data_IF_962232479395
#
_entry.id   IF_962232479395
#
_cell.length_a   1.000
_cell.length_b   1.000
_cell.length_c   1.000
_cell.angle_alpha   90.00
_cell.angle_beta   90.00
_cell.angle_gamma   90.00
#
_symmetry.space_group_name_H-M   'P 1'
#
loop_
_entity.id
_entity.type
_entity.pdbx_description
1 polymer ?
#
# COMPACT_ATOMS: atom_id res chain seq x y z
N UNK A 1 10.90 12.64 -24.03
CA UNK A 1 9.94 11.67 -24.69
C UNK A 1 8.28 11.87 -24.30
N UNK A 2 7.27 11.90 -25.04
CA UNK A 2 5.96 12.23 -25.35
C UNK A 2 4.76 11.24 -24.96
N UNK A 3 3.78 11.24 -24.80
CA UNK A 3 2.97 10.24 -24.24
C UNK A 3 1.30 10.55 -24.63
N UNK A 4 1.00 10.05 -25.06
CA UNK A 4 -0.53 10.80 -25.68
C UNK A 4 -1.54 9.95 -24.82
N UNK A 5 -2.66 10.70 -24.43
CA UNK A 5 -4.07 10.67 -23.75
C UNK A 5 -4.84 10.98 -24.57
N UNK A 6 -5.78 9.58 -24.66
CA UNK A 6 -6.43 9.61 -25.49
C UNK A 6 -7.93 8.97 -24.95
N UNK A 7 -8.98 9.59 -24.76
CA UNK A 7 -10.24 9.23 -24.24
C UNK A 7 -11.39 10.56 -24.16
N UNK A 8 -12.73 10.12 -23.92
CA UNK A 8 -13.90 11.37 -23.81
C UNK A 8 -12.76 11.55 -22.23
N UNK A 9 -13.09 12.95 -22.14
CA UNK A 9 -13.42 13.72 -20.87
C UNK A 9 -14.55 13.20 -20.57
N UNK A 10 -14.58 11.77 -19.65
CA UNK A 10 -16.52 11.47 -19.00
C UNK A 10 -16.72 12.47 -18.16
N UNK A 11 -17.35 13.15 -18.16
CA UNK A 11 -18.28 13.63 -17.17
C UNK A 11 -18.89 12.86 -15.87
N UNK A 12 -17.98 12.66 -14.60
CA UNK A 12 -18.59 12.34 -13.28
C UNK A 12 -20.18 12.91 -12.61
N UNK A 13 -21.39 12.10 -12.94
CA UNK A 13 -22.66 12.76 -12.24
C UNK A 13 -22.35 12.39 -10.53
N UNK A 14 -22.23 13.51 -10.19
CA UNK A 14 -21.38 14.26 -9.11
C UNK A 14 -22.94 14.62 -8.15
N UNK A 15 -24.09 14.24 -8.95
CA UNK A 15 -25.49 15.07 -8.41
C UNK A 15 -26.37 14.20 -7.60
N UNK A 16 -26.24 12.63 -7.98
CA UNK A 16 -26.85 11.50 -7.64
C UNK A 16 -26.35 10.76 -6.24
N UNK A 17 -27.01 10.72 -4.71
CA UNK A 17 -26.77 10.68 -3.76
C UNK A 17 -26.51 9.04 -3.97
N UNK A 18 -26.80 8.57 -5.13
CA UNK A 18 -26.19 7.12 -5.54
C UNK A 18 -24.92 7.52 -6.27
N UNK A 19 -24.06 7.75 -5.70
CA UNK A 19 -22.40 7.92 -7.03
C UNK A 19 -22.48 6.95 -7.77
N UNK A 20 -22.88 6.94 -9.09
CA UNK A 20 -22.61 5.42 -9.58
C UNK A 20 -20.88 5.68 -9.96
N UNK A 21 -20.32 4.45 -9.72
CA UNK A 21 -19.10 4.24 -9.65
C UNK A 21 -18.85 4.18 -11.39
N UNK A 22 -17.99 5.33 -11.70
CA UNK A 22 -17.51 5.81 -12.76
C UNK A 22 -16.23 4.35 -13.51
N UNK A 23 -16.73 3.95 -14.01
CA UNK A 23 -15.82 2.48 -15.24
C UNK A 23 -14.72 3.71 -16.12
N UNK A 24 -14.97 4.36 -15.66
CA UNK A 24 -13.91 5.54 -16.32
C UNK A 24 -12.49 5.10 -16.61
N UNK A 25 -12.01 5.39 -17.54
CA UNK A 25 -10.31 4.67 -17.84
C UNK A 25 -9.63 5.57 -18.43
N UNK A 26 -8.33 6.53 -17.92
CA UNK A 26 -7.43 6.97 -18.78
C UNK A 26 -6.60 6.02 -19.52
N UNK A 27 -6.62 5.90 -20.66
CA UNK A 27 -5.69 5.64 -21.84
C UNK A 27 -4.61 6.19 -22.35
N UNK A 28 -3.40 5.41 -21.76
CA UNK A 28 -1.93 6.66 -22.44
C UNK A 28 -1.55 5.03 -23.35
N UNK A 29 -1.05 6.69 -24.23
CA UNK A 29 -0.68 5.82 -25.79
C UNK A 29 1.00 5.96 -25.65
N UNK A 30 1.75 5.19 -26.56
CA UNK A 30 3.20 5.01 -26.44
C UNK A 30 3.10 5.82 -28.02
N UNK A 31 3.75 6.98 -28.18
CA UNK A 31 3.77 7.80 -29.39
C UNK A 31 4.28 7.11 -30.92
N UNK A 32 5.31 6.15 -30.41
CA UNK A 32 6.38 5.71 -31.82
C UNK A 32 5.79 4.48 -32.04
N UNK A 33 3.98 4.01 -31.95
CA UNK A 33 3.61 3.17 -32.63
C UNK A 33 2.24 3.56 -32.81
N UNK A 34 1.44 3.01 -34.10
CA UNK A 34 0.53 2.88 -34.66
C UNK A 34 -0.75 2.77 -33.74
N UNK A 35 -2.50 3.58 -34.13
CA UNK A 35 -3.27 3.72 -33.02
C UNK A 35 -3.75 2.01 -33.00
N UNK A 36 -3.44 0.98 -33.24
CA UNK A 36 -3.61 -0.51 -33.27
C UNK A 36 -3.23 -0.70 -32.25
N UNK A 37 -1.51 -0.48 -32.02
CA UNK A 37 -0.77 -0.74 -31.67
C UNK A 37 0.41 0.03 -30.28
N UNK A 38 -0.64 1.09 -29.99
CA UNK A 38 0.11 2.08 -29.06
C UNK A 38 0.07 2.10 -27.69
N UNK A 39 -1.49 1.55 -27.63
CA UNK A 39 -1.98 1.08 -25.98
C UNK A 39 -0.73 1.03 -25.17
N UNK A 40 -0.02 1.92 -24.08
CA UNK A 40 0.88 1.11 -23.14
C UNK A 40 0.40 0.96 -21.73
N UNK A 41 -0.29 1.57 -21.32
CA UNK A 41 -0.78 1.21 -19.72
C UNK A 41 -2.36 1.61 -20.12
N UNK A 42 -3.39 1.58 -19.42
CA UNK A 42 -4.42 1.64 -18.99
C UNK A 42 -4.97 1.54 -17.58
N UNK A 43 -5.68 2.98 -16.86
CA UNK A 43 -5.55 3.36 -15.43
C UNK A 43 -7.21 3.81 -14.86
N UNK A 44 -7.58 2.79 -14.16
CA UNK A 44 -9.21 3.70 -13.84
C UNK A 44 -9.36 5.25 -13.34
N UNK A 45 -10.10 5.64 -14.06
CA UNK A 45 -10.32 7.52 -13.87
C UNK A 45 -11.21 7.83 -12.72
N UNK A 46 -10.39 7.06 -11.38
CA UNK A 46 -11.17 7.40 -10.09
C UNK A 46 -11.17 8.38 -8.99
N UNK A 47 -10.12 9.30 -9.49
CA UNK A 47 -9.84 10.68 -8.91
C UNK A 47 -11.06 11.76 -9.14
N UNK A 48 -11.59 12.54 -8.70
CA UNK A 48 -12.94 13.16 -9.25
C UNK A 48 -12.20 14.50 -8.61
N UNK A 49 -12.49 15.27 -9.64
CA UNK A 49 -12.61 17.13 -9.25
C UNK A 49 -13.94 17.71 -9.89
N UNK A 50 -15.02 18.21 -9.15
CA UNK A 50 -16.15 18.73 -9.28
C UNK A 50 -17.11 17.14 -10.25
N UNK A 51 -17.38 17.90 -11.44
CA UNK A 51 -17.74 16.85 -12.74
C UNK A 51 -16.81 16.24 -13.26
N UNK A 52 -15.42 16.41 -13.25
CA UNK A 52 -14.60 15.39 -13.67
C UNK A 52 -13.71 14.59 -13.35
N UNK A 53 -13.97 12.96 -14.02
CA UNK A 53 -13.17 11.86 -13.77
C UNK A 53 -11.67 12.18 -13.97
N UNK A 54 -10.82 11.44 -13.50
CA UNK A 54 -9.60 11.68 -13.78
C UNK A 54 -8.48 11.06 -12.97
N UNK A 55 -6.87 10.59 -13.46
CA UNK A 55 -5.68 10.07 -12.68
C UNK A 55 -4.69 11.29 -12.37
N UNK A 56 -3.93 11.94 -10.95
CA UNK A 56 -3.61 12.44 -10.69
C UNK A 56 -2.56 12.61 -12.18
N UNK A 57 -2.03 13.76 -12.52
CA UNK A 57 -0.67 14.11 -13.67
C UNK A 57 0.72 13.07 -13.17
N UNK A 58 1.40 13.30 -11.67
CA UNK A 58 2.58 12.80 -11.31
C UNK A 58 2.81 11.26 -11.34
N UNK A 59 1.37 11.11 -10.96
CA UNK A 59 1.16 9.21 -10.88
C UNK A 59 1.32 8.67 -12.34
N UNK A 60 0.62 9.01 -12.99
CA UNK A 60 0.85 8.93 -14.72
C UNK A 60 2.27 8.94 -14.73
N UNK A 61 2.68 10.15 -14.91
CA UNK A 61 3.92 10.61 -15.19
C UNK A 61 4.98 9.87 -14.72
N UNK A 62 5.09 9.02 -13.17
CA UNK A 62 5.41 8.25 -12.32
C UNK A 62 5.99 6.56 -13.20
N UNK A 63 4.40 6.62 -13.49
CA UNK A 63 4.37 5.02 -14.18
C UNK A 63 5.29 4.96 -15.61
N UNK A 64 4.94 5.93 -16.39
CA UNK A 64 5.43 6.06 -17.77
C UNK A 64 6.91 6.03 -17.67
N UNK A 65 7.40 6.84 -16.78
CA UNK A 65 8.84 6.96 -16.63
C UNK A 65 10.15 6.06 -15.84
N UNK A 66 8.91 4.61 -15.10
CA UNK A 66 9.46 3.51 -15.00
C UNK A 66 9.63 2.80 -15.71
N UNK A 67 8.20 2.95 -16.70
CA UNK A 67 8.35 1.64 -18.39
C UNK A 67 9.33 2.23 -18.54
N UNK A 68 9.89 3.77 -19.44
CA UNK A 68 10.27 3.75 -20.10
C UNK A 68 12.44 4.10 -19.29
N UNK A 69 12.32 3.01 -18.46
CA UNK A 69 13.86 2.71 -17.64
C UNK A 69 14.20 3.75 -16.81
N UNK A 70 13.34 4.48 -16.17
CA UNK A 70 13.48 5.57 -15.16
C UNK A 70 13.71 6.74 -16.08
N UNK A 71 13.38 6.79 -17.18
CA UNK A 71 13.64 8.08 -17.94
C UNK A 71 12.46 9.30 -17.42
N UNK A 72 12.96 9.85 -16.68
CA UNK A 72 11.82 11.01 -15.98
C UNK A 72 11.79 12.49 -17.19
N UNK A 73 12.32 12.72 -17.85
CA UNK A 73 12.55 13.81 -18.79
C UNK A 73 11.49 13.66 -19.81
N UNK A 74 10.32 12.60 -20.01
CA UNK A 74 9.64 12.73 -20.53
C UNK A 74 8.36 13.75 -19.88
N UNK A 75 7.25 13.77 -20.82
CA UNK A 75 5.98 14.59 -20.18
C UNK A 75 4.59 14.00 -21.13
N UNK A 76 3.41 14.21 -20.75
CA UNK A 76 2.34 13.59 -21.26
C UNK A 76 1.72 15.12 -21.86
N UNK A 77 1.01 14.46 -23.20
CA UNK A 77 0.52 15.80 -24.32
C UNK A 77 -0.86 14.65 -24.34
N UNK A 78 -1.40 15.70 -25.41
CA UNK A 78 -3.08 15.03 -26.15
C UNK A 78 -2.35 15.11 -27.68
N UNK A 79 -1.22 15.58 -27.95
CA UNK A 79 -1.10 15.88 -29.57
C UNK A 79 -0.66 14.39 -30.05
N UNK A 80 -0.78 13.87 -30.97
CA UNK A 80 -0.66 12.68 -31.88
C UNK A 80 0.51 13.24 -33.29
N UNK A 81 2.01 13.41 -32.07
CA UNK A 81 3.10 14.02 -32.64
C UNK A 81 4.02 12.59 -33.29
N UNK A 82 4.25 12.64 -34.68
CA UNK A 82 5.16 11.34 -34.94
C UNK A 82 6.62 11.21 -34.73
N UNK A 83 6.60 10.59 -33.34
CA UNK A 83 7.85 10.08 -32.77
C UNK A 83 8.45 9.01 -32.81
N UNK A 84 9.88 8.75 -32.75
CA UNK A 84 10.41 7.38 -32.54
C UNK A 84 10.13 6.92 -31.85
N UNK A 85 9.89 5.74 -32.08
CA UNK A 85 9.92 4.50 -30.81
C UNK A 85 10.33 4.72 -29.70
N UNK A 86 10.19 4.65 -28.62
CA UNK A 86 11.16 4.49 -27.42
C UNK A 86 11.32 3.15 -26.83
N UNK A 87 12.30 2.73 -25.88
CA UNK A 87 12.58 1.41 -25.55
C UNK A 87 11.62 0.78 -24.15
N UNK A 88 10.87 -0.05 -23.96
CA UNK A 88 10.43 0.05 -22.56
C UNK A 88 10.84 -1.29 -21.98
N UNK A 89 10.74 -0.72 -20.75
CA UNK A 89 11.17 -2.26 -19.61
C UNK A 89 10.17 -3.31 -20.13
N UNK A 90 10.62 -4.84 -20.17
CA UNK A 90 9.60 -5.56 -20.49
C UNK A 90 8.43 -5.91 -19.17
N UNK A 91 9.37 -5.87 -17.99
CA UNK A 91 8.94 -6.66 -16.97
C UNK A 91 9.62 -6.22 -15.80
N UNK A 92 9.25 -6.62 -14.43
CA UNK A 92 9.45 -5.69 -13.30
C UNK A 92 10.97 -6.45 -12.90
N UNK A 93 10.83 -7.33 -13.81
CA UNK A 93 12.66 -8.41 -13.11
C UNK A 93 13.53 -8.04 -14.08
N UNK A 94 13.14 -6.99 -14.90
CA UNK A 94 13.98 -6.70 -15.87
C UNK A 94 14.61 -4.91 -15.68
N UNK A 95 13.66 -4.28 -14.64
CA UNK A 95 14.01 -3.25 -14.98
C UNK A 95 14.48 -3.39 -13.44
N UNK A 96 15.46 -2.21 -13.53
CA UNK A 96 16.87 -1.61 -12.66
C UNK A 96 15.96 -0.65 -12.06
N UNK A 97 16.03 -0.42 -10.49
CA UNK A 97 16.07 0.25 -9.70
C UNK A 97 16.90 1.26 -9.46
N UNK A 98 16.15 3.16 -9.81
CA UNK A 98 16.95 4.33 -10.00
C UNK A 98 17.98 4.64 -8.68
N UNK A 99 18.85 3.65 -8.05
CA UNK A 99 19.34 4.24 -7.09
C UNK A 99 20.20 5.66 -7.03
N UNK A 100 20.68 6.30 -8.03
CA UNK A 100 21.50 6.82 -8.05
C UNK A 100 20.79 8.69 -8.51
N UNK A 101 19.67 7.97 -8.79
CA UNK A 101 18.88 9.70 -9.07
C UNK A 101 17.60 9.70 -8.21
N UNK A 102 17.43 10.31 -7.62
CA UNK A 102 16.37 10.78 -6.42
C UNK A 102 15.27 10.59 -6.99
N UNK A 103 14.27 9.96 -5.90
CA UNK A 103 13.09 9.27 -6.20
C UNK A 103 11.88 10.68 -6.66
N UNK A 104 11.05 10.38 -7.29
CA UNK A 104 10.24 11.66 -7.65
C UNK A 104 9.76 12.18 -6.68
N UNK A 105 9.46 14.13 -6.57
CA UNK A 105 9.51 14.88 -5.53
C UNK A 105 8.40 14.17 -4.24
N UNK A 106 7.53 14.02 -4.51
CA UNK A 106 6.17 13.64 -3.90
C UNK A 106 6.68 11.92 -2.92
N UNK A 107 7.63 11.12 -3.57
CA UNK A 107 7.69 9.93 -2.32
C UNK A 107 8.58 10.42 -2.06
N UNK A 108 9.75 11.47 -1.90
CA UNK A 108 10.39 11.99 -0.82
C UNK A 108 10.15 12.59 0.05
N UNK A 109 8.86 13.54 -0.49
CA UNK A 109 8.59 14.49 0.38
C UNK A 109 7.33 14.04 1.55
N UNK A 110 6.52 13.07 0.82
CA UNK A 110 5.47 11.89 1.80
C UNK A 110 5.96 11.71 2.92
N UNK A 111 5.32 11.70 4.18
CA UNK A 111 5.98 12.18 5.64
C UNK A 111 5.86 10.45 5.59
N UNK A 112 7.09 10.28 6.46
CA UNK A 112 7.60 8.54 6.99
C UNK A 112 7.83 9.12 8.62
N UNK A 113 7.37 8.56 9.72
CA UNK A 113 7.73 8.53 10.30
C UNK A 113 9.32 8.10 11.30
N UNK A 114 10.01 9.18 11.61
CA UNK A 114 11.27 8.22 11.94
C UNK A 114 11.47 7.40 12.83
N UNK A 115 12.36 6.63 13.33
CA UNK A 115 12.51 5.82 14.67
C UNK A 115 12.28 6.60 15.97
N UNK A 116 12.97 7.67 15.83
CA UNK A 116 13.05 8.46 16.98
C UNK A 116 11.96 8.90 17.60
N UNK A 117 10.83 9.15 17.39
CA UNK A 117 9.61 9.26 17.97
C UNK A 117 8.81 8.05 18.80
N UNK A 118 9.73 7.31 19.01
CA UNK A 118 9.63 6.00 19.93
C UNK A 118 10.71 6.13 20.87
N UNK A 119 10.33 5.50 22.19
CA UNK A 119 11.66 4.79 23.17
C UNK A 119 12.80 4.33 22.58
N UNK A 120 13.92 4.60 22.89
CA UNK A 120 15.53 4.61 21.67
C UNK A 120 15.74 3.25 22.26
N UNK A 121 14.99 2.38 22.75
CA UNK A 121 15.59 0.82 23.25
C UNK A 121 14.32 -0.08 22.10
N UNK A 122 13.12 0.68 21.47
CA UNK A 122 12.52 0.41 20.70
C UNK A 122 13.02 0.17 19.21
N UNK A 123 13.70 0.50 18.62
CA UNK A 123 13.64 0.93 17.03
C UNK A 123 13.72 -0.65 16.63
N UNK A 124 13.03 -0.91 15.74
CA UNK A 124 13.08 -2.01 14.53
C UNK A 124 12.46 -2.89 15.38
N UNK A 125 11.56 -2.53 15.73
CA UNK A 125 10.24 -3.92 16.38
C UNK A 125 9.77 -4.82 15.18
N UNK A 126 9.68 -6.23 15.77
CA UNK A 126 8.82 -6.89 14.38
C UNK A 126 7.33 -5.55 13.97
N UNK A 127 6.79 -5.58 13.31
CA UNK A 127 5.63 -4.66 12.25
C UNK A 127 4.75 -4.63 13.41
N UNK A 128 4.24 -5.77 14.17
CA UNK A 128 3.45 -6.13 15.06
C UNK A 128 3.33 -4.85 16.34
N UNK A 129 4.42 -4.90 16.59
CA UNK A 129 4.59 -4.08 17.56
C UNK A 129 4.64 -2.23 17.31
N UNK A 130 5.48 -2.28 15.68
CA UNK A 130 5.91 -1.21 15.55
C UNK A 130 4.17 -0.12 14.82
N UNK A 131 3.39 -1.07 14.32
CA UNK A 131 2.40 -0.40 13.70
C UNK A 131 1.19 -0.64 14.70
N UNK A 132 1.23 -1.25 15.70
CA UNK A 132 -0.05 -2.07 16.70
C UNK A 132 -1.38 -1.96 16.38
N UNK A 133 -1.53 -1.96 15.09
CA UNK A 133 -2.76 -1.93 14.03
C UNK A 133 -2.83 -1.67 12.46
N UNK A 134 -3.73 -1.68 11.86
CA UNK A 134 -3.48 -2.35 10.33
C UNK A 134 -3.33 -0.73 10.00
N UNK A 135 -2.49 -0.77 8.84
CA UNK A 135 -1.52 0.63 8.50
C UNK A 135 -3.10 1.36 7.44
N UNK A 136 -3.93 0.75 6.85
CA UNK A 136 -5.30 1.27 5.83
C UNK A 136 -6.43 1.16 6.83
N UNK A 137 -6.56 0.10 8.15
CA UNK A 137 -7.96 0.37 8.71
C UNK A 137 -8.30 0.68 10.30
N UNK A 138 -7.08 0.79 11.02
CA UNK A 138 -6.17 1.21 11.97
C UNK A 138 -7.05 -0.16 13.06
N UNK A 139 -7.70 -1.43 12.43
CA UNK A 139 -8.34 -2.60 13.23
C UNK A 139 -6.80 -3.22 14.01
N UNK A 140 -6.91 -3.46 14.74
CA UNK A 140 -6.08 -4.40 16.20
C UNK A 140 -6.05 -5.72 15.79
N UNK A 141 -6.74 -6.21 15.63
CA UNK A 141 -6.81 -7.53 15.60
C UNK A 141 -6.98 -7.95 13.87
N UNK A 142 -6.73 -9.43 13.93
CA UNK A 142 -7.06 -10.00 12.69
C UNK A 142 -6.09 -9.48 11.56
N UNK A 143 -4.38 -9.28 12.15
CA UNK A 143 -3.74 -8.76 11.42
C UNK A 143 -2.38 -9.49 10.69
N UNK A 144 -2.47 -9.35 9.94
CA UNK A 144 -0.89 -10.26 8.60
C UNK A 144 0.24 -9.23 8.70
N UNK A 145 1.12 -9.93 8.43
CA UNK A 145 2.33 -8.86 7.90
C UNK A 145 2.85 -8.80 6.59
N UNK A 146 2.52 -7.74 5.79
CA UNK A 146 2.48 -7.91 3.95
C UNK A 146 3.76 -7.16 3.86
N UNK A 147 4.31 -7.75 3.25
CA UNK A 147 5.48 -7.60 2.40
C UNK A 147 5.23 -6.14 1.42
N UNK A 148 5.89 -4.75 1.26
CA UNK A 148 5.78 -3.75 0.44
C UNK A 148 6.69 -4.68 -0.86
N UNK A 149 7.67 -4.53 -1.22
CA UNK A 149 8.18 -5.44 -2.23
C UNK A 149 7.60 -6.56 -1.73
N UNK A 150 7.02 -7.89 -2.60
CA UNK A 150 6.40 -8.91 -2.69
C UNK A 150 7.87 -10.13 -2.40
N UNK A 151 7.51 -11.07 -1.17
CA UNK A 151 9.08 -11.99 -1.38
C UNK A 151 9.21 -12.68 -2.02
N UNK A 152 8.27 -13.09 -3.20
CA UNK A 152 8.41 -13.83 -4.50
C UNK A 152 9.46 -13.19 -5.58
N UNK A 153 9.71 -11.92 -4.92
CA UNK A 153 11.12 -11.26 -6.00
C UNK A 153 12.48 -11.19 -4.74
N UNK A 154 12.69 -11.98 -3.94
CA UNK A 154 13.84 -11.79 -3.84
C UNK A 154 14.99 -12.17 -4.32
N UNK A 155 15.32 -12.50 -6.10
CA UNK A 155 15.93 -12.81 -6.68
C UNK A 155 16.50 -11.31 -6.91
N UNK A 156 14.98 -10.70 -7.49
CA UNK A 156 15.34 -9.25 -7.53
C UNK A 156 15.87 -7.99 -6.88
N UNK A 157 15.26 -8.36 -6.12
CA UNK A 157 15.61 -7.70 -4.87
C UNK A 157 17.12 -7.91 -3.89
N UNK A 158 17.75 -8.35 -4.37
CA UNK A 158 18.78 -9.47 -4.04
C UNK A 158 20.13 -8.66 -5.65
N UNK A 159 19.50 -8.81 -6.73
CA UNK A 159 20.38 -8.54 -7.58
C UNK A 159 20.37 -6.99 -8.05
N UNK A 160 19.14 -6.31 -7.89
CA UNK A 160 19.53 -5.16 -8.04
C UNK A 160 19.92 -4.28 -6.79
N UNK A 161 20.03 -4.77 -5.59
CA UNK A 161 21.08 -3.85 -4.72
C UNK A 161 19.96 -3.08 -3.77
N UNK A 162 18.54 -3.93 -3.34
CA UNK A 162 17.50 -3.20 -2.87
C UNK A 162 17.99 -3.23 -0.81
N UNK A 163 19.12 -4.38 -0.42
CA UNK A 163 19.21 -4.47 0.55
C UNK A 163 20.24 -3.18 1.06
N UNK A 164 20.60 -2.22 0.28
CA UNK A 164 20.69 -0.81 0.83
C UNK A 164 20.15 0.12 1.40
N UNK A 165 19.00 -0.43 1.21
CA UNK A 165 17.64 0.26 1.92
C UNK A 165 17.35 -0.11 3.35
N UNK A 166 17.94 -1.15 3.88
CA UNK A 166 17.38 -1.88 4.71
C UNK A 166 18.70 -0.77 6.17
N UNK A 167 17.75 -0.95 7.17
CA UNK A 167 18.54 0.23 7.90
C UNK A 167 18.15 1.32 8.03
N UNK A 168 17.70 2.35 6.15
CA UNK A 168 17.77 3.47 6.09
C UNK A 168 16.94 4.21 7.20
N UNK A 169 15.98 4.09 7.82
CA UNK A 169 15.12 4.14 9.16
C UNK A 169 15.60 4.48 9.71
N UNK A 170 16.54 3.11 10.62
CA UNK A 170 16.85 3.05 11.88
C UNK A 170 18.31 3.22 11.93
N UNK A 171 19.33 3.80 10.95
CA UNK A 171 20.68 3.54 11.80
C UNK A 171 21.54 2.29 12.13
N UNK A 172 20.50 0.96 11.91
CA UNK A 172 21.39 0.08 12.71
C UNK A 172 21.10 -1.18 11.60
N UNK A 173 22.39 -1.82 10.98
CA UNK A 173 22.32 -3.02 10.25
C UNK A 173 21.65 -3.95 10.89
N UNK A 174 20.60 -4.56 11.34
CA UNK A 174 20.40 -6.11 11.72
C UNK A 174 20.57 -6.85 10.96
N UNK A 175 21.68 -7.78 11.53
CA UNK A 175 22.36 -9.22 11.00
C UNK A 175 21.33 -10.49 11.62
N UNK A 176 20.85 -11.07 10.54
CA UNK A 176 19.94 -11.88 10.51
C UNK A 176 18.47 -12.42 10.34
N UNK A 177 17.85 -11.76 9.82
CA UNK A 177 16.91 -11.69 9.00
C UNK A 177 17.27 -11.88 6.97
N UNK A 178 16.31 -12.83 6.81
CA UNK A 178 16.36 -12.69 5.47
C UNK A 178 16.32 -11.28 4.51
N UNK A 179 17.34 -10.83 3.64
CA UNK A 179 17.64 -9.84 3.15
C UNK A 179 16.27 -8.98 2.65
N UNK A 180 15.01 -9.97 2.10
CA UNK A 180 13.93 -9.06 1.68
C UNK A 180 13.05 -9.34 2.74
N UNK A 181 12.66 -9.94 3.91
CA UNK A 181 11.95 -9.78 5.45
C UNK A 181 12.35 -8.73 6.10
N UNK A 182 13.48 -7.88 5.73
CA UNK A 182 13.52 -6.63 6.75
C UNK A 182 12.26 -5.69 7.31
N UNK A 183 12.54 -5.44 8.37
CA UNK A 183 10.96 -4.76 9.13
C UNK A 183 10.93 -3.18 8.23
N UNK A 184 11.70 -2.56 7.48
CA UNK A 184 11.47 -1.37 6.50
C UNK A 184 10.90 -1.83 4.91
N UNK A 185 10.62 -3.26 4.86
CA UNK A 185 9.93 -3.97 3.78
C UNK A 185 8.71 -4.52 4.12
N UNK A 186 8.02 -3.93 5.56
CA UNK A 186 6.82 -4.82 6.08
C UNK A 186 6.21 -3.90 6.33
N UNK A 187 4.99 -3.97 6.54
CA UNK A 187 3.85 -3.40 7.37
C UNK A 187 2.39 -3.72 7.75
N UNK A 188 1.71 -3.42 8.91
CA UNK A 188 0.94 -4.78 9.58
C UNK A 188 -0.29 -4.20 8.36
N UNK A 189 -1.01 -5.14 8.04
CA UNK A 189 -2.41 -5.17 7.20
C UNK A 189 -3.32 -5.97 8.05
N UNK A 190 -4.75 -6.05 8.09
CA UNK A 190 -6.11 -6.43 8.31
C UNK A 190 -5.74 -7.67 7.25
N UNK A 191 -5.94 -8.88 7.51
CA UNK A 191 -5.97 -9.87 6.67
C UNK A 191 -6.39 -10.21 5.42
N UNK A 192 -7.48 -9.11 5.23
CA UNK A 192 -8.33 -9.50 4.01
C UNK A 192 -7.49 -8.09 3.32
N UNK A 193 -7.68 -7.19 3.34
CA UNK A 193 -6.34 -5.95 3.14
C UNK A 193 -5.12 -6.55 2.49
N UNK A 194 -4.55 -7.30 3.50
CA UNK A 194 -3.21 -8.26 2.76
C UNK A 194 -3.42 -8.94 1.84
N UNK A 195 -4.63 -9.66 1.36
CA UNK A 195 -5.05 -10.78 0.66
C UNK A 195 -5.31 -9.35 -1.30
N UNK A 196 -5.83 -8.31 -0.40
CA UNK A 196 -5.78 -7.71 -2.26
C UNK A 196 -5.00 -7.05 -2.34
N UNK A 197 -4.46 -6.57 -1.52
CA UNK A 197 -2.64 -5.93 -1.41
C UNK A 197 -1.72 -6.96 -2.64
N UNK A 198 -1.54 -8.57 -1.72
CA UNK A 198 -0.96 -9.00 -3.05
C UNK A 198 -1.79 -9.60 -3.98
N UNK A 199 -2.53 -9.68 -4.34
CA UNK A 199 -3.36 -9.54 -5.49
C UNK A 199 -3.42 -8.35 -6.25
N UNK A 200 -2.93 -6.85 -5.88
CA UNK A 200 -2.24 -5.75 -6.63
C UNK A 200 -3.93 -4.91 -6.92
N UNK A 201 -4.75 -5.04 -6.27
CA UNK A 201 -5.96 -4.55 -5.99
C UNK A 201 -5.80 -2.72 -5.63
N UNK A 202 -4.45 -2.23 -5.59
CA UNK A 202 -4.48 -1.26 -5.05
C UNK A 202 -2.72 -1.15 -5.21
N UNK A 203 -2.32 0.69 -4.74
CA UNK A 203 -0.76 0.37 -5.07
C UNK A 203 -0.55 1.70 -3.33
N UNK A 204 0.12 1.51 -3.04
CA UNK A 204 0.43 2.74 -1.76
C UNK A 204 1.52 4.26 -2.45
N UNK A 205 0.61 5.07 -2.68
CA UNK A 205 1.06 6.50 -3.47
C UNK A 205 0.94 7.41 -3.01
N UNK A 206 1.95 8.89 -3.29
CA UNK A 206 1.62 9.84 -2.68
C UNK A 206 0.85 10.53 -3.28
N UNK A 207 0.24 11.47 -2.19
CA UNK A 207 -0.85 12.37 -3.23
C UNK A 207 -0.50 13.93 -2.56
N UNK A 208 -0.61 14.87 -3.21
CA UNK A 208 -0.30 16.14 -2.61
C UNK A 208 -1.94 16.74 -2.42
N UNK A 209 -1.92 16.99 -1.19
CA UNK A 209 -3.06 17.73 -1.29
C UNK A 209 -3.08 19.37 -1.55
N UNK A 210 -4.07 20.26 -0.96
CA UNK A 210 -4.27 21.59 -1.79
C UNK A 210 -2.99 22.41 -0.86
N UNK A 211 -2.28 22.20 -0.29
CA UNK A 211 -1.54 23.01 0.58
C UNK A 211 -0.49 22.14 0.32
N UNK A 212 0.18 21.37 -0.77
CA UNK A 212 0.94 21.26 -1.51
C UNK A 212 1.75 19.70 -0.65
N UNK A 213 1.02 19.46 0.42
CA UNK A 213 1.56 18.45 1.63
C UNK A 213 1.34 16.73 1.27
N UNK A 214 2.30 16.04 0.86
CA UNK A 214 2.46 14.86 0.23
C UNK A 214 1.62 13.76 1.17
N UNK A 215 0.79 13.09 1.06
CA UNK A 215 0.75 12.02 1.81
C UNK A 215 -0.02 10.74 1.48
N UNK A 216 0.49 9.25 2.15
CA UNK A 216 0.25 8.00 1.12
C UNK A 216 -1.19 7.69 1.49
N UNK A 217 -1.10 7.89 0.16
CA UNK A 217 -2.57 7.14 0.06
C UNK A 217 -3.16 5.95 -0.65
N UNK A 218 -4.04 4.80 -0.72
CA UNK A 218 -4.57 4.01 -1.54
C UNK A 218 -4.88 4.08 -2.74
N UNK A 219 -4.03 3.46 -3.85
CA UNK A 219 -4.93 3.87 -5.54
C UNK A 219 -5.37 2.46 -5.97
N UNK A 220 -6.49 2.33 -5.95
CA UNK A 220 -7.25 1.38 -7.01
C UNK A 220 -6.72 1.05 -8.24
N UNK A 221 -6.32 0.16 -8.62
CA UNK A 221 -6.38 -0.58 -10.01
C UNK A 221 -7.52 -1.27 -10.71
N UNK A 222 -8.47 -2.12 -9.52
CA UNK A 222 -9.65 -3.13 -10.40
C UNK A 222 -10.64 -2.10 -10.15
N UNK A 223 -11.29 -2.77 -11.68
CA UNK A 223 -12.89 -2.09 -12.04
C UNK A 223 -13.97 -2.58 -10.82
N UNK A 224 -13.31 -2.94 -9.54
CA UNK A 224 -14.27 -3.36 -8.34
C UNK A 224 -14.66 -1.88 -7.88
N UNK A 225 -15.96 -1.96 -8.24
CA UNK A 225 -16.84 -0.77 -7.68
C UNK A 225 -16.72 -0.87 -5.78
N UNK A 226 -17.00 -1.87 -4.99
CA UNK A 226 -16.34 -1.95 -3.77
C UNK A 226 -15.24 -1.70 -3.01
N UNK A 227 -14.45 -2.15 -4.06
CA UNK A 227 -13.23 -1.97 -3.66
C UNK A 227 -12.26 -0.25 -3.94
N UNK A 228 -12.74 0.32 -4.75
CA UNK A 228 -12.60 1.48 -5.43
C UNK A 228 -13.18 2.43 -4.19
N UNK A 229 -14.80 2.78 -4.14
CA UNK A 229 -15.32 3.16 -3.08
C UNK A 229 -14.82 2.81 -1.65
N UNK A 230 -14.45 1.73 -1.33
CA UNK A 230 -13.91 1.62 0.04
C UNK A 230 -12.53 2.02 0.23
N UNK A 231 -11.72 2.15 -0.64
CA UNK A 231 -10.22 2.04 -0.71
C UNK A 231 -9.69 2.88 -1.29
N UNK A 232 -9.88 3.35 -2.38
CA UNK A 232 -9.49 4.29 -3.76
C UNK A 232 -8.82 5.93 -2.64
N UNK A 233 -8.30 6.68 -2.83
CA UNK A 233 -7.58 8.00 -2.41
C UNK A 233 -7.91 7.67 -0.50
N UNK A 234 -7.98 6.63 -0.06
CA UNK A 234 -7.78 6.71 1.47
C UNK A 234 -6.47 6.68 1.64
N UNK A 235 -6.62 7.61 2.80
CA UNK A 235 -5.34 8.18 3.23
C UNK A 235 -4.98 6.79 4.39
N UNK A 236 -3.26 6.57 4.44
CA UNK A 236 -3.23 5.46 5.30
C UNK A 236 -2.57 6.03 6.55
N UNK A 237 -2.96 5.39 8.03
CA UNK A 237 -2.53 5.54 8.89
C UNK A 237 -0.92 5.76 8.85
N UNK A 238 -0.39 6.55 9.81
CA UNK A 238 0.95 6.63 10.00
C UNK A 238 2.28 5.62 9.70
N UNK A 239 2.95 5.87 8.15
CA UNK A 239 3.97 4.89 7.80
C UNK A 239 5.02 5.09 9.11
N UNK A 240 5.85 3.85 9.84
CA UNK A 240 6.83 4.05 10.27
C UNK A 240 8.10 3.40 10.14
N UNK A 241 9.17 4.51 10.26
CA UNK A 241 10.51 3.49 9.98
C UNK A 241 10.30 2.73 8.55
N UNK A 242 9.12 2.42 7.83
CA UNK A 242 9.52 1.78 6.39
C UNK A 242 9.96 2.30 5.46
N UNK A 243 11.11 1.79 4.09
CA UNK A 243 11.68 2.54 3.38
C UNK A 243 10.43 2.81 2.14
N UNK A 244 10.83 3.99 1.85
CA UNK A 244 9.78 4.83 0.72
C UNK A 244 10.28 4.26 -0.56
N UNK A 245 11.53 3.61 -0.69
CA UNK A 245 12.40 2.94 -2.21
C UNK A 245 11.53 1.65 -2.19
N UNK A 246 11.50 1.10 -1.04
CA UNK A 246 10.49 -0.58 -1.26
C UNK A 246 8.77 -0.14 -1.20
N UNK A 247 8.55 0.92 -1.20
CA UNK A 247 7.15 1.47 -1.73
C UNK A 247 6.88 1.71 -3.00
N UNK A 248 7.88 2.41 -3.37
CA UNK A 248 8.42 2.88 -4.63
C UNK A 248 8.76 1.80 -5.86
N UNK A 249 9.28 0.60 -5.11
CA UNK A 249 9.71 -0.37 -6.02
C UNK A 249 8.35 -1.27 -5.87
N UNK A 250 7.61 -1.37 -4.91
CA UNK A 250 5.60 -2.01 -4.94
C UNK A 250 5.08 -1.18 -6.02
N UNK A 251 5.07 -0.05 -5.85
CA UNK A 251 4.92 0.80 -7.11
C UNK A 251 4.61 -0.02 -8.88
N UNK A 252 6.02 0.55 -8.77
CA UNK A 252 6.43 -0.28 -9.97
C UNK A 252 6.24 -1.76 -10.29
N UNK A 253 6.47 -2.24 -9.76
CA UNK A 253 5.38 -3.94 -9.66
C UNK A 253 4.04 -4.41 -9.79
N UNK A 254 3.82 -3.54 -9.26
CA UNK A 254 2.10 -3.55 -9.83
C UNK A 254 2.08 -2.62 -11.26
N UNK A 255 2.45 -1.53 -11.06
CA UNK A 255 2.26 -0.86 -12.68
C UNK A 255 2.80 -1.89 -13.93
N UNK A 256 3.89 -2.54 -13.74
CA UNK A 256 4.10 -3.44 -15.19
C UNK A 256 3.42 -4.67 -15.48
N UNK A 257 2.53 -4.66 -14.54
CA UNK A 257 1.43 -5.59 -15.32
C UNK A 257 0.47 -4.74 -16.21
N UNK A 258 -0.23 -3.45 -16.20
CA UNK A 258 -0.93 -2.74 -17.01
C UNK A 258 0.13 -2.95 -18.48
N UNK A 259 1.04 -2.79 -18.84
CA UNK A 259 2.09 -3.59 -19.47
C UNK A 259 1.88 -4.73 -20.74
N UNK A 260 0.89 -5.78 -19.90
CA UNK A 260 0.76 -7.16 -20.12
C UNK A 260 -0.42 -6.22 -22.00
N UNK A 261 -1.02 -5.84 -21.91
CA UNK A 261 -2.03 -5.19 -23.23
C UNK A 261 -1.22 -4.38 -24.29
N UNK A 262 0.38 -4.31 -24.03
CA UNK A 262 1.14 -3.28 -24.80
C UNK A 262 2.00 -4.76 -25.44
N UNK A 263 2.62 -5.14 -24.66
CA UNK A 263 3.62 -6.75 -24.97
C UNK A 263 2.93 -7.46 -25.55
N UNK A 264 2.07 -8.34 -25.59
CA UNK A 264 1.21 -9.84 -26.06
C UNK A 264 0.84 -9.20 -27.34
N UNK A 265 0.43 -7.71 -27.74
CA UNK A 265 -0.22 -7.88 -29.09
C UNK A 265 1.05 -8.25 -30.56
N UNK A 266 1.45 -8.89 -30.47
CA UNK A 266 2.81 -9.66 -31.32
C UNK A 266 3.26 -8.75 -32.40
N UNK A 267 3.58 -7.24 -31.86
CA UNK A 267 4.13 -6.13 -32.17
C UNK A 267 5.89 -6.19 -32.03
N UNK A 268 6.54 -5.47 -32.89
CA UNK A 268 7.98 -5.29 -32.40
C UNK A 268 8.09 -4.50 -31.81
N UNK A 269 9.18 -4.75 -30.31
CA UNK A 269 9.08 -3.79 -29.34
C UNK A 269 10.46 -2.98 -29.35
N UNK A 270 10.88 -1.91 -29.24
CA UNK A 270 12.17 -1.61 -28.50
C UNK A 270 12.03 -2.04 -27.12
N UNK A 271 13.26 -2.54 -26.54
CA UNK A 271 12.87 -2.58 -25.29
C UNK A 271 14.07 -2.65 -24.73
N UNK A 272 14.37 -2.20 -23.13
CA UNK A 272 15.49 -2.29 -22.44
C UNK A 272 16.07 -3.67 -22.01
N UNK A 273 17.77 -3.80 -22.32
CA UNK A 273 18.22 -4.99 -21.84
C UNK A 273 18.77 -4.75 -20.69
N UNK A 274 18.88 -6.06 -19.99
CA UNK A 274 19.46 -6.47 -18.69
C UNK A 274 21.04 -5.21 -18.76
N UNK A 275 21.35 -5.41 -19.15
CA UNK A 275 22.84 -4.92 -19.73
C UNK A 275 22.68 -3.46 -20.09
N UNK A 276 21.68 -2.92 -19.94
CA UNK A 276 21.79 -1.45 -20.13
C UNK A 276 21.56 -0.71 -21.86
N UNK A 277 21.31 -2.07 -22.71
CA UNK A 277 21.26 -1.27 -23.98
C UNK A 277 19.48 -1.78 -24.44
N UNK A 278 19.59 -0.86 -25.69
CA UNK A 278 18.33 -1.23 -26.44
C UNK A 278 18.32 -2.21 -27.11
N UNK A 279 17.30 -2.98 -27.60
CA UNK A 279 16.79 -3.94 -28.47
C UNK A 279 15.75 -4.08 -29.11
N UNK A 280 15.53 -4.71 -30.45
CA UNK A 280 13.88 -4.50 -31.12
C UNK A 280 13.82 -5.76 -31.54
N UNK A 281 12.93 -6.16 -29.93
CA UNK A 281 12.38 -7.22 -30.09
C UNK A 281 11.09 -7.98 -30.96
N UNK A 282 10.86 -9.11 -31.23
CA UNK A 282 10.13 -9.57 -32.05
C UNK A 282 8.83 -9.74 -30.61
N UNK A 283 6.90 -9.94 -31.21
CA UNK A 283 6.26 -9.91 -30.38
C UNK A 283 6.18 -11.19 -29.72
N UNK A 284 6.66 -12.27 -30.54
CA UNK A 284 6.09 -13.51 -29.65
C UNK A 284 7.14 -13.11 -28.43
N UNK A 285 8.26 -12.90 -29.17
CA UNK A 285 9.44 -13.11 -27.65
C UNK A 285 9.21 -12.13 -26.66
N UNK A 286 8.78 -10.96 -26.71
CA UNK A 286 8.00 -9.86 -25.93
C UNK A 286 6.70 -10.50 -25.05
N UNK A 287 5.58 -11.25 -25.50
CA UNK A 287 5.17 -12.24 -25.20
C UNK A 287 5.40 -13.30 -24.23
N UNK A 288 6.62 -14.37 -24.82
CA UNK A 288 7.26 -15.22 -24.04
C UNK A 288 7.79 -14.80 -22.51
N UNK A 289 8.67 -13.48 -23.15
CA UNK A 289 9.78 -13.43 -22.07
C UNK A 289 8.61 -12.23 -20.65
N UNK A 290 8.09 -11.74 -21.48
CA UNK A 290 6.96 -11.11 -20.31
C UNK A 290 5.87 -11.77 -19.28
N UNK A 291 5.66 -12.84 -19.90
CA UNK A 291 4.94 -14.14 -19.38
C UNK A 291 5.73 -14.87 -18.23
N UNK A 292 7.11 -15.03 -18.73
CA UNK A 292 7.68 -16.06 -17.34
C UNK A 292 8.15 -15.24 -16.19
N UNK A 293 6.98 -15.62 -15.39
CA UNK A 293 7.09 -16.13 -14.07
C UNK A 293 6.33 -14.76 -13.49
N UNK A 294 6.24 -13.49 -13.99
CA UNK A 294 4.93 -12.57 -13.55
C UNK A 294 3.85 -13.03 -12.98
N UNK A 295 3.46 -12.77 -11.37
CA UNK A 295 2.03 -13.34 -11.15
C UNK A 295 1.82 -14.61 -10.51
N UNK A 296 2.53 -15.26 -10.98
CA UNK A 296 2.78 -16.82 -10.09
C UNK A 296 3.14 -17.04 -8.73
N UNK A 297 3.70 -15.99 -7.71
CA UNK A 297 3.76 -15.75 -6.67
C UNK A 297 2.59 -14.96 -6.13
N UNK A 298 1.90 -15.67 -5.71
CA UNK A 298 1.26 -15.43 -4.24
C UNK A 298 2.13 -15.62 -3.08
N UNK A 299 2.38 -14.52 -1.95
CA UNK A 299 3.08 -14.56 -0.69
C UNK A 299 2.03 -15.54 -0.04
N UNK A 300 2.24 -16.66 -0.77
CA UNK A 300 1.63 -17.67 0.35
C UNK A 300 2.58 -17.52 2.05
N UNK A 301 1.35 -17.46 3.03
CA UNK A 301 2.20 -17.32 4.30
C UNK A 301 3.18 -18.43 4.36
N UNK A 302 4.26 -18.65 4.94
CA UNK A 302 4.61 -20.11 4.84
C UNK A 302 4.02 -20.90 6.01
N UNK A 303 3.09 -21.98 5.18
CA UNK A 303 2.60 -23.00 5.90
C UNK A 303 3.62 -23.90 6.68
N UNK A 304 4.48 -23.49 7.29
CA UNK A 304 4.89 -24.35 8.60
C UNK A 304 3.81 -24.60 9.60
N UNK A 305 3.04 -25.73 9.03
CA UNK A 305 2.43 -26.18 10.17
C UNK A 305 1.89 -25.46 11.56
N UNK A 306 1.51 -24.79 12.25
CA UNK A 306 1.27 -24.58 13.90
C UNK A 306 1.94 -26.07 14.51
N UNK A 307 1.59 -27.03 14.17
CA UNK A 307 1.70 -28.29 15.13
C UNK A 307 2.91 -28.74 15.94
N UNK A 308 4.11 -28.03 15.71
CA UNK A 308 5.47 -28.17 15.85
C UNK A 308 5.69 -27.31 16.61
N UNK A 309 5.15 -26.18 17.05
CA UNK A 309 5.69 -24.76 18.09
C UNK A 309 4.63 -24.95 19.25
N UNK A 310 3.69 -25.09 18.59
CA UNK A 310 2.24 -25.37 19.97
C UNK A 310 3.31 -26.18 20.82
N UNK A 311 3.36 -27.73 20.17
CA UNK A 311 3.96 -28.87 21.11
C UNK A 311 5.28 -28.38 22.16
N UNK A 312 5.83 -27.70 21.55
CA UNK A 312 7.21 -27.05 22.10
C UNK A 312 7.02 -25.85 23.56
N UNK A 313 6.06 -25.25 23.37
CA UNK A 313 5.60 -24.76 24.60
C UNK A 313 4.85 -25.14 25.16
N UNK A 314 3.93 -26.10 24.88
CA UNK A 314 3.54 -26.85 26.28
C UNK A 314 4.53 -27.74 26.69
N UNK A 315 5.40 -28.39 26.20
CA UNK A 315 6.32 -29.17 27.03
C UNK A 315 7.56 -28.04 27.38
N UNK A 316 7.84 -27.08 27.01
CA UNK A 316 8.27 -25.67 27.83
C UNK A 316 7.54 -25.44 29.37
N UNK A 317 6.58 -25.26 29.10
CA UNK A 317 5.62 -24.95 30.13
C UNK A 317 5.89 -26.05 31.41
N UNK A 318 5.42 -27.26 31.14
CA UNK A 318 4.88 -28.02 31.90
C UNK A 318 6.50 -28.80 32.46
N UNK A 319 7.42 -28.28 31.98
CA UNK A 319 8.75 -28.51 32.36
C UNK A 319 9.07 -27.61 33.41
N UNK A 320 8.95 -26.14 33.43
CA UNK A 320 8.48 -24.91 34.02
C UNK A 320 7.95 -25.03 35.35
N UNK A 321 6.82 -25.83 35.15
CA UNK A 321 6.00 -26.40 36.54
C UNK A 321 6.25 -27.46 36.87
N UNK A 322 7.11 -28.31 36.44
CA UNK A 322 7.56 -29.65 37.23
C UNK A 322 8.76 -29.01 37.80
N UNK A 323 10.05 -28.38 37.27
CA UNK A 323 10.56 -27.45 38.53
C UNK A 323 10.18 -26.87 39.29
N UNK A 324 9.17 -26.18 39.55
CA UNK A 324 8.95 -24.95 40.68
C UNK A 324 7.59 -25.84 41.81
N UNK A 325 7.70 -27.37 41.25
CA UNK A 325 7.22 -28.34 42.50
C UNK A 325 8.26 -28.70 43.28
N UNK A 326 9.33 -29.21 43.08
CA UNK A 326 10.44 -29.33 43.36
C UNK A 326 11.36 -28.84 44.79
N UNK A 327 10.76 -27.45 44.18
CA UNK A 327 11.53 -26.30 45.73
C UNK A 327 10.60 -26.02 46.61
N UNK A 328 9.61 -26.56 46.68
CA UNK A 328 8.79 -26.18 48.13
C UNK A 328 8.64 -27.82 48.83
N UNK A 329 9.49 -28.41 49.13
CA UNK A 329 8.66 -29.55 50.04
C UNK A 329 10.24 -30.60 50.69
N UNK A 330 10.99 -29.58 51.49
CA UNK A 330 11.48 -29.92 52.56
C UNK A 330 11.14 -29.04 53.81
N UNK A 331 10.58 -30.02 54.72
CA UNK A 331 10.17 -29.56 56.63
C UNK A 331 9.48 -31.08 56.88
N UNK A 332 10.23 -31.68 57.83
CA UNK A 332 9.85 -32.56 58.45
C UNK A 332 8.94 -32.83 60.04
N UNK A 333 8.36 -32.90 60.11
CA UNK A 333 8.18 -33.17 61.57
C UNK A 333 7.23 -34.54 61.93
N UNK A 334 7.29 -34.99 62.44
CA UNK A 334 7.10 -36.64 63.04
C UNK A 334 5.69 -37.19 63.74
N UNK A 335 5.37 -38.62 63.63
CA UNK A 335 5.13 -39.11 64.39
C UNK A 335 3.30 -39.53 64.71
N UNK A 336 2.50 -40.11 64.72
CA UNK A 336 2.93 -41.28 65.24
C UNK A 336 1.40 -42.88 64.42
N UNK A 337 1.59 -43.91 65.00
CA UNK A 337 1.03 -44.98 64.16
C UNK A 337 -0.22 -45.13 64.48
N UNK A 338 -0.66 -46.91 64.09
CA UNK A 338 -1.74 -47.54 64.44
C UNK A 338 -2.90 -47.28 63.87
N UNK A 339 -3.85 -48.32 63.16
CA UNK A 339 -3.68 -49.91 63.09
C UNK A 339 -4.68 -50.75 61.62
N UNK A 340 -3.88 -51.52 60.88
CA UNK A 340 -4.84 -52.38 60.49
C UNK A 340 -5.23 -53.27 60.60
N UNK A 341 -6.15 -54.36 60.57
CA UNK A 341 -6.25 -54.89 59.20
C UNK A 341 -7.87 -54.92 58.52
N UNK A 342 -8.08 -55.64 57.60
CA UNK A 342 -7.43 -56.94 56.49
C UNK A 342 -8.32 -57.38 55.61
N UNK A 343 -7.54 -58.53 54.29
CA UNK A 343 -7.78 -59.08 53.35
C UNK A 343 -9.17 -58.67 53.03
N UNK A 344 -9.02 -59.11 51.71
CA UNK A 344 -8.73 -59.89 50.30
C UNK A 344 -9.11 -59.96 49.42
N UNK A 345 -8.50 -60.65 48.27
CA UNK A 345 -8.59 -61.17 46.94
C UNK A 345 -10.06 -60.32 45.93
N UNK A 346 -9.18 -60.48 45.02
CA UNK A 346 -10.10 -61.26 43.78
C UNK A 346 -10.16 -60.35 42.23
N UNK A 347 -9.97 -60.47 41.01
CA UNK A 347 -9.57 -60.47 39.81
C UNK A 347 -11.07 -60.90 39.23
N UNK A 348 -11.68 -60.04 37.86
CA UNK A 348 -12.43 -60.40 37.23
C UNK A 348 -12.99 -59.36 35.97
N UNK A 349 -12.60 -60.25 35.08
CA UNK A 349 -12.51 -59.17 33.40
C UNK A 349 -14.12 -59.66 33.48
N UNK A 350 -14.92 -58.90 32.11
CA UNK A 350 -15.77 -59.30 31.10
C UNK A 350 -16.57 -58.10 30.77
N UNK A 351 -16.57 -57.85 29.57
CA UNK A 351 -17.33 -57.25 28.50
C UNK A 351 -18.81 -57.17 28.89
N UNK A 352 -19.73 -56.13 28.17
CA UNK A 352 -20.54 -56.00 26.89
C UNK A 352 -21.85 -55.59 27.08
N UNK A 353 -22.66 -55.06 26.36
CA UNK A 353 -23.54 -54.62 26.16
C UNK A 353 -24.67 -53.48 26.75
N UNK A 354 -24.99 -52.30 26.03
CA UNK A 354 -26.48 -52.78 25.36
C UNK A 354 -27.49 -51.50 25.47
N UNK A 355 -27.70 -50.30 24.87
CA UNK A 355 -29.21 -49.97 24.16
C UNK A 355 -30.14 -49.20 24.91
N UNK A 356 -30.69 -48.52 24.28
CA UNK A 356 -32.55 -48.20 24.26
C UNK A 356 -32.86 -47.47 25.64
N UNK A 357 -33.63 -46.45 25.64
CA UNK A 357 -34.39 -45.85 24.73
C UNK A 357 -35.26 -44.78 25.09
N UNK A 358 -35.92 -44.25 24.79
CA UNK A 358 -37.34 -43.24 25.16
C UNK A 358 -36.80 -41.74 25.85
N UNK A 359 -37.02 -40.45 24.94
CA UNK A 359 -38.59 -39.59 25.49
C UNK A 359 -38.60 -38.73 26.29
N UNK A 360 -38.74 -37.46 26.21
CA UNK A 360 -40.55 -37.00 26.32
C UNK A 360 -39.82 -35.09 26.75
N UNK A 361 -40.00 -34.49 25.85
CA UNK A 361 -40.66 -33.07 25.58
C UNK A 361 -41.76 -33.25 26.60
N UNK A 362 -42.08 -31.70 26.77
CA UNK A 362 -42.98 -31.00 26.40
C UNK A 362 -42.87 -29.16 26.58
N UNK A 363 -42.89 -28.65 25.39
CA UNK A 363 -42.98 -27.20 25.59
C UNK A 363 -44.47 -26.75 27.10
N UNK A 364 -43.97 -25.43 26.68
CA UNK A 364 -45.35 -24.69 26.86
C UNK A 364 -45.07 -22.65 27.61
N UNK A 365 -44.81 -21.77 26.75
CA UNK A 365 -45.67 -20.85 26.34
C UNK A 365 -45.25 -19.69 27.30
N UNK A 366 -45.38 -18.74 27.13
CA UNK A 366 -45.30 -17.41 26.59
C UNK A 366 -45.82 -16.04 27.79
N UNK A 367 -45.15 -14.80 27.51
CA UNK A 367 -45.28 -13.78 27.62
C UNK A 367 -45.71 -13.03 29.51
N UNK A 368 -45.12 -11.83 29.00
CA UNK A 368 -46.09 -10.55 30.16
C UNK A 368 -45.69 -9.63 30.68
N UNK A 369 -45.24 -8.24 30.31
CA UNK A 369 -45.21 -7.07 30.86
C UNK A 369 -45.26 -6.40 32.20
N UNK A 370 -44.37 -5.57 32.54
CA UNK A 370 -44.96 -4.68 33.30
C UNK A 370 -44.07 -3.64 33.85
N UNK A 371 -43.96 -2.33 33.40
CA UNK A 371 -43.06 -0.99 33.82
C UNK A 371 -43.42 -0.71 35.50
N UNK A 372 -42.33 -0.31 35.83
CA UNK A 372 -42.21 1.05 36.59
C UNK A 372 -40.77 1.71 37.32
N UNK A 373 -41.16 3.05 37.27
CA UNK A 373 -39.87 3.92 37.57
C UNK A 373 -38.93 3.78 38.71
N UNK A 374 -38.14 4.40 38.96
CA UNK A 374 -37.70 5.72 39.72
C UNK A 374 -36.21 6.25 39.98
N UNK A 375 -36.02 7.87 39.67
CA UNK A 375 -35.48 8.76 39.41
C UNK A 375 -33.81 8.48 40.72
N UNK A 376 -32.44 9.09 40.20
CA UNK A 376 -31.84 9.40 41.54
C UNK A 376 -30.66 9.59 40.34
N UNK A 377 -30.27 11.59 39.93
CA UNK A 377 -29.44 12.15 39.81
C UNK A 377 -28.30 12.20 40.13
N UNK A 378 -27.54 13.19 38.95
CA UNK A 378 -25.71 13.29 38.25
C UNK A 378 -24.91 13.40 39.11
N UNK A 379 -23.70 14.40 39.00
CA UNK A 379 -23.66 15.09 37.72
C UNK A 379 -22.57 14.18 36.95
N UNK A 380 -22.46 15.59 35.97
CA UNK A 380 -21.42 15.48 34.50
C UNK A 380 -20.59 16.17 34.29
N UNK A 381 -19.38 15.66 33.54
CA UNK A 381 -18.52 16.62 32.88
C UNK A 381 -17.84 16.57 31.76
N UNK A 382 -18.65 16.68 30.67
CA UNK A 382 -18.10 16.78 29.16
C UNK A 382 -16.88 16.86 29.05
N UNK A 383 -17.15 16.28 27.74
CA UNK A 383 -16.10 16.57 26.73
C UNK A 383 -16.50 16.16 25.25
N UNK A 384 -16.26 17.08 24.51
CA UNK A 384 -17.16 17.74 23.03
C UNK A 384 -17.25 16.56 22.23
N UNK A 385 -18.32 15.71 21.42
CA UNK A 385 -18.64 15.81 20.23
C UNK A 385 -18.62 17.23 19.08
N UNK A 386 -17.68 17.63 18.26
CA UNK A 386 -18.26 18.56 17.01
C UNK A 386 -18.62 17.94 15.76
N UNK A 387 -19.46 18.01 15.48
CA UNK A 387 -20.34 17.60 14.31
C UNK A 387 -20.65 19.47 13.70
N UNK A 388 -20.01 19.71 11.89
CA UNK A 388 -20.26 20.47 12.00
C UNK A 388 -20.05 20.74 10.16
N UNK A 389 -21.77 20.54 9.61
CA UNK A 389 -22.64 20.63 8.45
C UNK A 389 -22.28 22.29 8.25
N UNK A 390 -21.67 22.84 7.70
CA UNK A 390 -22.15 24.45 7.21
C UNK A 390 -22.43 24.96 5.92
N UNK A 391 -23.33 25.13 5.65
CA UNK A 391 -24.34 25.35 4.81
C UNK A 391 -23.82 26.96 4.01
N UNK A 392 -24.10 26.95 2.55
CA UNK A 392 -23.94 28.56 2.44
C UNK A 392 -24.95 29.04 2.94
N UNK A 393 -24.90 30.86 2.63
CA UNK A 393 -25.77 31.65 2.61
C UNK A 393 -24.82 32.84 1.74
N UNK A 394 -25.44 33.42 0.92
CA UNK A 394 -24.81 34.57 -0.13
C UNK A 394 -25.97 35.78 1.06
N UNK A 395 -25.27 37.20 1.20
CA UNK A 395 -26.30 38.51 0.80
C UNK A 395 -25.00 39.51 0.88
N UNK A 396 -25.38 40.17 -0.05
CA UNK A 396 -25.59 41.58 -0.37
C UNK A 396 -24.35 43.12 -0.10
N UNK A 397 -24.16 43.95 -1.08
CA UNK A 397 -23.27 44.96 -1.10
C UNK A 397 -23.88 46.41 0.02
N UNK A 398 -22.69 46.70 0.53
CA UNK A 398 -22.88 48.44 0.58
C UNK A 398 -21.62 49.03 1.66
N UNK A 399 -20.94 49.49 0.50
CA UNK A 399 -20.30 50.73 1.40
C UNK A 399 -18.73 50.92 1.64
N UNK A 400 -18.25 52.06 0.94
CA UNK A 400 -16.71 52.94 1.23
C UNK A 400 -16.32 52.96 2.03
N UNK A 401 -14.89 52.72 2.94
CA UNK A 401 -14.21 54.10 2.40
C UNK A 401 -12.73 53.81 3.16
N UNK A 402 -11.94 54.36 2.32
CA UNK A 402 -10.43 54.47 2.64
C UNK A 402 -9.46 53.96 3.80
N UNK A 403 -8.18 53.15 3.52
CA UNK A 403 -7.06 53.85 3.83
C UNK A 403 -6.06 53.10 2.95
N UNK A 404 -5.22 53.96 2.46
CA UNK A 404 -4.17 53.94 1.68
C UNK A 404 -3.04 53.14 2.26
N UNK A 405 -2.48 52.15 2.38
CA UNK A 405 -1.27 51.28 2.10
C UNK A 405 -1.06 50.57 0.91
N UNK A 406 0.21 50.83 -0.28
CA UNK A 406 -0.10 50.26 -1.27
C UNK A 406 1.18 49.28 -1.40
N UNK A 407 0.30 48.06 -0.68
CA UNK A 407 2.00 46.85 -0.80
C UNK A 407 1.42 45.97 -2.19
N UNK A 408 1.96 46.31 -3.31
CA UNK A 408 1.36 45.57 -5.01
C UNK A 408 2.29 43.51 -4.12
N UNK A 409 1.10 43.29 -3.84
CA UNK A 409 0.89 41.74 -4.28
C UNK A 409 0.83 41.35 -5.30
N UNK A 410 2.20 41.02 -5.68
CA UNK A 410 1.97 40.48 -7.06
C UNK A 410 1.65 38.96 -7.44
N UNK A 411 0.88 38.95 -8.53
CA UNK A 411 -0.26 37.69 -8.78
C UNK A 411 1.11 36.27 -9.08
N UNK A 412 0.30 35.10 -8.94
CA UNK A 412 1.06 34.24 -9.44
C UNK A 412 1.64 33.83 -10.64
N UNK A 413 0.36 34.22 -11.50
CA UNK A 413 0.90 34.61 -12.86
C UNK A 413 1.94 35.67 -13.46
N UNK A 414 2.09 37.11 -12.78
CA UNK A 414 3.17 37.57 -12.92
C UNK A 414 4.19 37.23 -13.10
N UNK A 415 4.35 36.16 -11.86
CA UNK A 415 5.88 35.52 -11.41
C UNK A 415 6.05 34.30 -12.84
N UNK A 416 5.02 33.99 -13.28
CA UNK A 416 5.04 32.86 -14.09
C UNK A 416 5.33 33.21 -15.48
N UNK A 417 5.16 34.69 -15.61
CA UNK A 417 5.36 35.19 -17.04
C UNK A 417 6.92 35.71 -16.83
N UNK A 418 7.14 36.07 -15.73
CA UNK A 418 8.57 36.85 -15.57
C UNK A 418 9.78 35.53 -15.82
N UNK A 419 9.29 34.34 -15.26
CA UNK A 419 9.84 32.82 -15.48
C UNK A 419 9.99 32.78 -16.84
N UNK A 420 9.03 32.99 -17.41
CA UNK A 420 8.60 32.42 -19.10
C UNK A 420 10.02 33.65 -19.91
N UNK A 421 9.74 35.28 -19.44
CA UNK A 421 10.76 35.73 -20.19
C UNK A 421 12.40 35.62 -19.69
N UNK A 422 12.81 35.06 -18.96
CA UNK A 422 13.85 34.56 -17.70
C UNK A 422 14.55 33.07 -18.83
N UNK A 423 13.52 32.34 -19.55
CA UNK A 423 13.76 30.95 -20.20
C UNK A 423 14.11 31.21 -21.44
N UNK A 424 13.32 31.76 -22.15
CA UNK A 424 13.32 32.44 -23.88
C UNK A 424 14.80 33.40 -23.76
N UNK A 425 15.37 34.40 -23.12
CA UNK A 425 16.86 34.73 -22.86
C UNK A 425 17.78 33.68 -22.90
N UNK A 426 17.67 32.75 -22.19
CA UNK A 426 18.41 31.81 -21.74
C UNK A 426 18.38 30.91 -23.11
N UNK A 427 17.19 30.94 -23.59
CA UNK A 427 17.27 29.88 -24.53
C UNK A 427 18.21 30.08 -25.70
N UNK A 428 17.71 32.36 -26.21
CA UNK A 428 18.33 32.91 -26.98
C UNK A 428 19.63 32.58 -26.82
N UNK A 429 20.73 32.63 -25.37
CA UNK A 429 21.72 32.59 -25.53
C UNK A 429 23.10 31.38 -25.77
N UNK A 430 22.39 30.38 -25.64
CA UNK A 430 22.30 29.41 -25.64
C UNK A 430 22.47 28.90 -27.34
N UNK A 431 21.62 29.55 -28.34
CA UNK A 431 21.41 29.59 -29.65
C UNK A 431 22.84 30.62 -30.04
N UNK A 432 22.74 31.45 -29.41
CA UNK A 432 23.94 31.90 -30.22
C UNK A 432 25.22 31.26 -29.92
N UNK A 433 25.14 30.63 -28.65
CA UNK A 433 26.48 29.99 -28.49
C UNK A 433 26.74 28.42 -29.35
N UNK A 434 25.48 27.93 -29.46
CA UNK A 434 25.65 26.69 -30.70
C UNK A 434 26.16 27.69 -32.39
N UNK A 435 25.67 28.61 -32.45
CA UNK A 435 26.01 29.38 -33.87
C UNK A 435 27.73 29.83 -33.96
N UNK A 436 28.17 30.27 -32.42
CA UNK A 436 29.79 30.47 -32.58
C UNK A 436 30.43 29.60 -32.52
N UNK A 437 29.96 28.19 -32.43
CA UNK A 437 30.61 26.97 -32.60
C UNK A 437 31.00 26.03 -33.57
N UNK A 438 29.89 26.48 -34.60
CA UNK A 438 29.68 26.22 -35.85
C UNK A 438 30.60 27.17 -36.81
N UNK A 439 31.07 28.02 -36.57
CA UNK A 439 31.99 28.64 -37.57
C UNK A 439 33.62 28.60 -36.86
#
# INVERSE_FOLDING_TARGET
MTIAIHGPAETCDASSKEARPTTATVLIRHPGYDDAHNELIRLQASDVDGDKCGVAYGLVHDACAIIANNNWAGFLTSLDLPLAPWPVVLNFREWAFPHHVPLPSAWRTAHIEPATAFSPDLPTSHPAVRDGSCRVSDHSVGNETAHLVPASEAAWFAAVGMDRYRGATTGRKKHGLDTIGTYENLILCRADIHLLYDQRAFSIVPKADAAGTSHWVLRVHTPNVEISQRYHNRQLHPLRTVSREYIFARFAWDIFQELRGFLERLQKRWVVTRAGGTELVSGEECKTQFCEGQGRGRSSPSRKSPKRKAQDMVGKAQDMIRKGQDMFGKGAVQADAAESPDADSGVGIHDDRGKSDSEDEPEHVVRGHGDLSDDIDGPESQREHCACAGTFNAWSDDGLADCHHYHHHRTKRDRDLDLLDELDAEYSELERGRQRVRQ
#
